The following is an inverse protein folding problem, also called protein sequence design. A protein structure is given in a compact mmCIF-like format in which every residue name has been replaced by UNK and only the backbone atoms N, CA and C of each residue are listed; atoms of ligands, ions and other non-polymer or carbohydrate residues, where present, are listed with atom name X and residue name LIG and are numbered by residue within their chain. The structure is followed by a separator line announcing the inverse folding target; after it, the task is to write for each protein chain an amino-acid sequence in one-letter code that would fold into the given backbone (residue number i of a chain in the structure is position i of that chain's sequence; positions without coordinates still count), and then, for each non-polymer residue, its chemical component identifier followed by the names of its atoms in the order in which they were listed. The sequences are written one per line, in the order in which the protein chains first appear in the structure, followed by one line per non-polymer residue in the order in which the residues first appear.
data_IF_058489884929
#
_entry.id   IF_058489884929
#
_cell.length_a   1.000
_cell.length_b   1.000
_cell.length_c   1.000
_cell.angle_alpha   90.00
_cell.angle_beta   90.00
_cell.angle_gamma   90.00
#
_symmetry.space_group_name_H-M   'P 1'
#
loop_
_entity.id
_entity.type
_entity.pdbx_description
1 polymer ?
#
# COMPACT_ATOMS: atom_id res chain seq x y z
N UNK A 1 -61.32 -29.80 63.26
CA UNK A 1 -62.04 -28.44 63.12
C UNK A 1 -61.50 -28.58 61.42
N UNK A 2 -62.23 -28.09 60.56
CA UNK A 2 -62.28 -27.46 59.07
C UNK A 2 -61.44 -26.72 59.05
N UNK A 3 -60.30 -26.36 57.84
CA UNK A 3 -60.58 -25.83 56.59
C UNK A 3 -59.56 -25.52 55.43
N UNK A 4 -59.56 -26.13 54.51
CA UNK A 4 -58.76 -25.98 53.39
C UNK A 4 -57.89 -24.57 52.85
N UNK A 5 -57.36 -25.12 51.81
CA UNK A 5 -56.35 -24.02 51.08
C UNK A 5 -56.05 -24.09 49.89
N UNK A 6 -56.43 -25.29 49.13
CA UNK A 6 -55.51 -25.58 47.69
C UNK A 6 -54.20 -24.62 47.42
N UNK A 7 -53.57 -25.20 46.85
CA UNK A 7 -52.07 -24.94 45.99
C UNK A 7 -52.29 -25.40 44.60
N UNK A 8 -53.02 -24.18 43.67
CA UNK A 8 -52.03 -24.61 42.64
C UNK A 8 -51.17 -24.73 41.98
N UNK A 9 -50.95 -25.46 40.98
CA UNK A 9 -49.24 -26.04 40.13
C UNK A 9 -48.94 -24.95 39.58
N UNK A 10 -47.73 -24.86 39.57
CA UNK A 10 -46.62 -24.18 38.04
C UNK A 10 -45.47 -25.43 38.46
N UNK A 11 -45.36 -26.25 37.17
CA UNK A 11 -44.25 -27.17 36.76
C UNK A 11 -43.27 -25.65 36.33
N UNK A 12 -42.15 -26.32 36.86
CA UNK A 12 -40.90 -25.48 36.19
C UNK A 12 -40.35 -26.99 35.66
N UNK A 13 -39.91 -26.93 34.69
CA UNK A 13 -39.16 -28.04 33.77
C UNK A 13 -37.75 -27.53 34.28
N UNK A 14 -36.99 -28.34 34.61
CA UNK A 14 -35.43 -28.41 34.34
C UNK A 14 -35.12 -28.16 33.17
N UNK A 15 -34.20 -27.65 32.91
CA UNK A 15 -33.55 -27.49 31.40
C UNK A 15 -32.15 -26.73 32.00
N UNK A 16 -30.66 -27.80 31.88
CA UNK A 16 -30.17 -27.53 32.10
C UNK A 16 -29.30 -26.66 31.22
N UNK A 17 -29.18 -25.27 30.91
CA UNK A 17 -28.02 -24.61 30.28
C UNK A 17 -26.44 -25.00 30.76
N UNK A 18 -25.80 -25.62 29.25
CA UNK A 18 -24.83 -25.86 29.53
C UNK A 18 -23.90 -24.51 29.06
N UNK A 19 -22.97 -24.26 30.25
CA UNK A 19 -22.42 -23.56 29.79
C UNK A 19 -21.43 -23.83 28.73
N UNK A 20 -22.40 -22.65 27.55
CA UNK A 20 -21.33 -22.96 26.32
C UNK A 20 -19.91 -22.23 26.48
N UNK A 21 -19.01 -22.48 27.19
CA UNK A 21 -17.55 -21.39 26.98
C UNK A 21 -17.66 -21.26 25.42
N UNK A 22 -17.95 -19.89 25.65
CA UNK A 22 -17.64 -19.13 24.23
C UNK A 22 -16.01 -19.04 24.66
N UNK A 23 -15.27 -19.89 23.50
CA UNK A 23 -13.94 -20.07 22.83
C UNK A 23 -13.95 -18.67 22.34
N UNK A 24 -13.03 -17.58 22.62
CA UNK A 24 -12.32 -16.65 22.55
C UNK A 24 -11.48 -17.39 21.55
N UNK A 25 -11.94 -17.29 20.22
CA UNK A 25 -10.97 -17.46 18.64
C UNK A 25 -10.36 -16.11 18.74
N UNK A 26 -9.63 -15.78 19.71
CA UNK A 26 -8.69 -14.35 19.42
C UNK A 26 -7.68 -14.91 17.95
N UNK A 27 -8.59 -14.49 17.13
CA UNK A 27 -7.96 -13.84 15.93
C UNK A 27 -6.48 -13.59 15.70
N UNK A 28 -5.34 -14.69 15.97
CA UNK A 28 -4.08 -13.65 16.27
C UNK A 28 -3.37 -14.18 15.29
N UNK A 29 -3.63 -14.15 13.80
CA UNK A 29 -3.23 -14.43 12.51
C UNK A 29 -3.56 -13.16 11.48
N UNK A 30 -3.81 -12.16 11.38
CA UNK A 30 -4.17 -11.03 10.45
C UNK A 30 -5.19 -11.60 9.47
N UNK A 31 -6.04 -12.48 9.42
CA UNK A 31 -6.66 -13.05 8.65
C UNK A 31 -8.14 -11.92 9.14
N UNK A 32 -9.30 -12.14 7.87
CA UNK A 32 -10.78 -11.19 8.42
C UNK A 32 -11.47 -12.82 8.36
N UNK A 33 -11.53 -12.88 9.33
CA UNK A 33 -12.62 -14.37 9.79
C UNK A 33 -11.72 -15.69 9.63
N UNK A 34 -11.11 -15.75 9.19
CA UNK A 34 -10.40 -16.53 9.17
C UNK A 34 -9.50 -16.50 7.42
N UNK A 35 -10.11 -16.17 6.61
CA UNK A 35 -9.78 -15.85 5.15
C UNK A 35 -9.07 -14.73 5.29
N UNK A 36 -8.00 -15.00 4.18
CA UNK A 36 -6.86 -14.17 3.61
C UNK A 36 -7.05 -12.94 3.31
N UNK A 37 -8.41 -12.62 2.65
CA UNK A 37 -8.50 -11.07 1.78
C UNK A 37 -9.74 -11.21 2.13
N UNK A 38 -10.49 -9.92 1.87
CA UNK A 38 -11.60 -9.27 1.79
C UNK A 38 -12.50 -10.67 0.39
N UNK A 39 -11.49 -10.47 -0.51
CA UNK A 39 -11.94 -11.16 -2.14
C UNK A 39 -12.78 -12.45 -1.59
N UNK A 40 -11.75 -13.35 -1.22
CA UNK A 40 -12.41 -14.54 -0.80
C UNK A 40 -13.17 -14.84 0.26
N UNK A 41 -12.85 -13.74 1.30
CA UNK A 41 -14.19 -14.19 2.22
C UNK A 41 -15.94 -13.72 1.32
N UNK A 42 -15.57 -12.95 0.63
CA UNK A 42 -16.99 -12.13 -0.53
C UNK A 42 -16.90 -13.59 -1.17
N UNK A 43 -16.28 -14.15 -1.76
CA UNK A 43 -16.50 -14.98 -2.46
C UNK A 43 -17.16 -16.31 -2.36
N UNK A 44 -16.44 -17.06 -0.78
CA UNK A 44 -16.79 -18.00 -0.39
C UNK A 44 -18.39 -17.92 0.40
N UNK A 45 -18.73 -16.54 0.60
CA UNK A 45 -19.76 -16.11 1.53
C UNK A 45 -21.14 -15.86 1.11
N UNK A 46 -21.20 -16.12 -0.60
CA UNK A 46 -21.74 -15.11 -1.63
C UNK A 46 -22.29 -16.03 -2.64
N UNK A 47 -23.30 -16.43 -3.40
CA UNK A 47 -23.95 -16.76 -4.61
C UNK A 47 -23.25 -16.44 -5.51
N UNK A 48 -22.80 -17.00 -6.74
CA UNK A 48 -22.30 -16.26 -8.18
C UNK A 48 -22.55 -15.01 -8.62
N UNK A 49 -24.27 -14.44 -8.48
CA UNK A 49 -24.58 -14.02 -9.52
C UNK A 49 -24.23 -12.68 -8.05
N UNK A 50 -24.20 -13.02 -7.33
CA UNK A 50 -24.50 -11.67 -6.14
C UNK A 50 -23.06 -11.34 -5.81
N UNK A 51 -22.09 -12.02 -6.14
CA UNK A 51 -20.51 -12.16 -5.67
C UNK A 51 -20.74 -10.85 -7.53
N UNK A 52 -20.88 -11.21 -7.62
CA UNK A 52 -20.46 -10.74 -9.30
C UNK A 52 -21.02 -9.14 -9.21
N UNK A 53 -21.94 -9.13 -8.92
CA UNK A 53 -22.80 -7.73 -8.51
C UNK A 53 -21.71 -6.99 -7.51
N UNK A 54 -21.22 -7.39 -6.11
CA UNK A 54 -20.87 -7.21 -5.16
C UNK A 54 -19.38 -6.71 -5.97
N UNK A 55 -18.45 -7.77 -6.88
CA UNK A 55 -17.68 -7.47 -7.10
C UNK A 55 -17.23 -6.21 -8.10
N UNK A 56 -18.38 -6.20 -8.87
CA UNK A 56 -18.97 -5.13 -9.93
C UNK A 56 -18.56 -3.51 -9.06
N UNK A 57 -19.16 -3.71 -7.78
CA UNK A 57 -19.32 -2.45 -7.22
C UNK A 57 -17.90 -2.19 -6.60
N UNK A 58 -17.66 -2.74 -5.85
CA UNK A 58 -16.45 -2.54 -5.11
C UNK A 58 -14.99 -3.13 -5.97
N UNK A 59 -14.79 -3.61 -6.47
CA UNK A 59 -13.63 -3.27 -7.79
C UNK A 59 -14.10 -2.79 -8.86
N UNK A 60 -15.00 -2.73 -9.48
CA UNK A 60 -15.45 -1.74 -11.21
C UNK A 60 -14.70 -2.85 -11.76
N UNK A 61 -15.27 -2.63 -12.89
CA UNK A 61 -14.95 -3.03 -14.64
C UNK A 61 -13.79 -2.49 -15.25
N UNK A 62 -13.03 -3.65 -16.06
CA UNK A 62 -11.62 -2.91 -16.79
C UNK A 62 -13.02 -3.17 -18.18
N UNK A 63 -12.55 -1.86 -19.03
CA UNK A 63 -13.50 -1.51 -20.61
C UNK A 63 -14.53 -2.31 -20.28
N UNK A 64 -15.28 -2.16 -19.16
CA UNK A 64 -16.86 -3.08 -18.76
C UNK A 64 -16.99 -4.34 -18.58
N UNK A 65 -15.92 -5.17 -18.99
CA UNK A 65 -15.87 -6.01 -17.60
C UNK A 65 -15.04 -6.60 -16.51
N UNK A 66 -15.39 -7.41 -16.52
CA UNK A 66 -14.49 -8.35 -14.81
C UNK A 66 -13.08 -8.48 -15.13
N UNK A 67 -12.33 -7.67 -14.57
CA UNK A 67 -10.87 -8.17 -14.31
C UNK A 67 -10.36 -10.06 -14.94
N UNK A 68 -9.58 -9.72 -15.77
CA UNK A 68 -9.06 -11.33 -16.50
C UNK A 68 -8.29 -11.46 -15.41
N UNK A 69 -7.73 -13.09 -15.31
CA UNK A 69 -6.68 -13.10 -14.45
C UNK A 69 -5.72 -13.82 -15.45
N UNK A 70 -4.92 -13.55 -15.29
CA UNK A 70 -3.25 -14.35 -15.82
C UNK A 70 -2.66 -15.70 -15.73
N UNK A 71 -2.57 -16.58 -16.40
CA UNK A 71 -1.90 -17.59 -15.79
C UNK A 71 -0.31 -17.56 -16.05
N UNK A 72 0.59 -17.15 -14.77
CA UNK A 72 2.11 -17.31 -14.55
C UNK A 72 2.55 -18.43 -15.26
N UNK A 73 3.78 -18.22 -15.32
CA UNK A 73 4.54 -19.62 -15.80
C UNK A 73 4.70 -20.53 -14.76
N UNK A 74 5.17 -21.59 -14.86
CA UNK A 74 5.18 -23.05 -13.88
C UNK A 74 6.25 -22.63 -13.04
N UNK A 75 7.71 -21.81 -13.81
CA UNK A 75 8.53 -21.70 -12.54
C UNK A 75 8.15 -20.94 -11.61
N UNK A 76 7.86 -19.70 -11.91
CA UNK A 76 7.17 -19.10 -10.80
C UNK A 76 5.84 -18.85 -9.76
N UNK A 77 5.07 -20.32 -10.32
CA UNK A 77 4.38 -20.78 -9.37
C UNK A 77 4.66 -22.10 -8.57
N UNK A 78 5.79 -22.48 -9.14
CA UNK A 78 7.02 -23.77 -8.30
C UNK A 78 7.62 -23.05 -7.35
N UNK A 79 8.19 -21.70 -7.46
CA UNK A 79 8.62 -20.73 -6.14
C UNK A 79 7.58 -20.13 -5.48
N UNK A 80 6.41 -19.81 -5.56
CA UNK A 80 5.57 -19.82 -4.92
C UNK A 80 5.00 -20.74 -3.29
N UNK A 81 4.76 -22.15 -4.38
CA UNK A 81 4.49 -23.01 -3.45
C UNK A 81 5.13 -23.81 -2.52
N UNK A 82 6.58 -23.80 -3.00
CA UNK A 82 7.83 -23.82 -2.52
C UNK A 82 8.57 -22.80 -1.24
N UNK A 83 7.88 -21.71 -1.28
CA UNK A 83 8.42 -20.78 -0.75
C UNK A 83 7.56 -19.98 0.48
N UNK A 84 5.81 -20.64 -0.12
CA UNK A 84 4.87 -20.22 0.80
C UNK A 84 4.49 -18.66 0.62
N UNK A 85 4.48 -17.88 -0.56
CA UNK A 85 3.94 -16.76 -0.68
C UNK A 85 2.59 -17.09 -1.72
N UNK A 86 2.18 -15.61 -1.40
CA UNK A 86 1.03 -15.41 -1.82
C UNK A 86 1.06 -15.49 -3.78
N UNK A 87 0.56 -15.62 -4.77
CA UNK A 87 0.46 -15.32 -6.12
C UNK A 87 -0.26 -15.35 -6.72
N UNK A 88 -0.92 -13.77 -7.11
CA UNK A 88 -1.87 -13.46 -8.15
C UNK A 88 -1.56 -12.46 -9.36
N UNK A 89 -2.09 -12.96 -10.37
CA UNK A 89 -2.15 -12.12 -11.64
C UNK A 89 -2.98 -11.62 -12.21
N UNK A 90 -3.06 -10.54 -12.70
CA UNK A 90 -4.35 -9.72 -13.56
C UNK A 90 -4.58 -8.99 -14.91
N UNK A 91 -4.99 -8.78 -15.82
CA UNK A 91 -5.07 -8.04 -16.63
C UNK A 91 -5.90 -6.87 -17.01
N UNK A 92 -5.24 -5.50 -17.01
CA UNK A 92 -5.99 -4.55 -17.40
C UNK A 92 -5.93 -4.14 -18.99
N UNK A 93 -6.61 -4.08 -19.87
CA UNK A 93 -7.01 -3.44 -21.31
C UNK A 93 -7.05 -2.59 -21.50
N UNK A 94 -6.76 -2.05 -22.37
CA UNK A 94 -7.12 -0.57 -23.12
C UNK A 94 -7.94 -0.70 -24.50
N UNK A 95 -8.88 -0.18 -25.02
CA UNK A 95 -9.92 -0.02 -26.32
C UNK A 95 -8.61 0.21 -26.87
N UNK A 96 -8.62 -0.90 -28.29
CA UNK A 96 -8.14 -0.63 -29.24
C UNK A 96 -7.85 0.86 -30.23
N UNK A 97 -6.33 1.10 -30.42
CA UNK A 97 -6.23 2.99 -30.92
C UNK A 97 -5.96 2.38 -32.87
N UNK A 98 -6.69 2.83 -33.31
CA UNK A 98 -6.05 3.10 -35.02
C UNK A 98 -4.79 3.23 -35.24
N UNK A 99 -4.15 4.54 -34.23
CA UNK A 99 -3.08 5.06 -34.87
C UNK A 99 -1.88 4.70 -33.76
N UNK A 100 -1.95 4.22 -32.73
CA UNK A 100 -1.29 3.31 -31.90
C UNK A 100 -1.15 1.69 -31.69
N UNK A 101 -0.10 1.25 -31.55
CA UNK A 101 -0.44 0.04 -30.99
C UNK A 101 -0.61 -0.04 -29.43
N UNK A 102 -0.67 -1.01 -29.00
CA UNK A 102 -0.75 -1.23 -27.12
C UNK A 102 0.34 -1.27 -26.56
N UNK A 103 0.76 -0.47 -25.32
CA UNK A 103 1.38 -0.32 -24.88
C UNK A 103 1.41 -0.82 -23.34
N UNK A 104 1.70 -2.44 -23.70
CA UNK A 104 1.53 -3.54 -22.84
C UNK A 104 3.38 -3.61 -21.77
N UNK A 105 2.15 -3.56 -20.44
CA UNK A 105 3.62 -3.70 -19.47
C UNK A 105 2.70 -3.99 -18.48
N UNK A 106 3.89 -5.53 -17.90
CA UNK A 106 3.95 -5.95 -16.96
C UNK A 106 4.53 -5.66 -15.47
N UNK A 107 3.69 -5.40 -14.68
CA UNK A 107 3.91 -4.69 -12.96
C UNK A 107 4.11 -5.77 -12.09
N UNK A 108 5.05 -5.78 -11.20
CA UNK A 108 5.22 -6.73 -9.81
C UNK A 108 5.03 -5.65 -8.93
N UNK A 109 3.83 -6.13 -7.70
CA UNK A 109 3.79 -5.85 -6.36
C UNK A 109 4.39 -6.64 -5.29
N UNK A 110 5.50 -6.00 -4.40
CA UNK A 110 6.25 -7.40 -3.40
C UNK A 110 5.24 -6.56 -2.02
N UNK A 111 4.69 -7.31 -1.34
CA UNK A 111 4.51 -7.44 -0.08
C UNK A 111 5.90 -8.61 0.83
N UNK A 112 5.98 -8.23 1.72
CA UNK A 112 6.50 -9.64 2.80
C UNK A 112 6.46 -8.85 4.26
N UNK A 113 7.00 -9.52 5.22
CA UNK A 113 7.10 -9.78 6.70
C UNK A 113 8.86 -9.63 7.03
N UNK A 114 9.13 -9.12 8.11
CA UNK A 114 10.52 -9.01 8.51
C UNK A 114 10.71 -10.76 8.37
N UNK A 115 11.80 -11.12 8.32
CA UNK A 115 12.18 -12.79 8.45
C UNK A 115 13.13 -13.59 9.70
N UNK A 116 13.81 -12.00 10.35
CA UNK A 116 14.14 -12.98 11.42
C UNK A 116 13.68 -11.61 12.85
N UNK A 117 13.65 -12.08 14.23
CA UNK A 117 12.93 -11.42 15.22
C UNK A 117 14.15 -9.64 15.22
N UNK A 118 13.67 -8.65 15.86
CA UNK A 118 14.07 -7.20 15.76
C UNK A 118 15.23 -7.52 16.87
N UNK A 119 15.58 -8.60 17.72
CA UNK A 119 16.50 -8.93 18.30
C UNK A 119 17.84 -9.30 17.97
N UNK A 120 17.66 -9.73 16.43
CA UNK A 120 18.74 -10.57 16.01
C UNK A 120 19.99 -9.42 15.72
N UNK A 121 20.83 -9.78 15.19
CA UNK A 121 21.69 -8.77 14.47
C UNK A 121 21.39 -7.93 13.06
N UNK A 122 21.89 -6.60 13.22
CA UNK A 122 21.13 -5.83 11.96
C UNK A 122 21.52 -6.59 10.55
N UNK A 123 22.88 -6.90 10.69
CA UNK A 123 23.44 -7.87 9.51
C UNK A 123 22.07 -8.71 9.05
N UNK A 124 22.50 -9.53 10.15
CA UNK A 124 21.45 -11.15 9.58
C UNK A 124 20.09 -10.36 9.56
N UNK A 125 19.24 -9.86 10.08
CA UNK A 125 18.22 -9.20 9.52
C UNK A 125 18.12 -9.01 8.45
N UNK A 126 18.91 -7.89 7.87
CA UNK A 126 19.10 -7.28 6.16
C UNK A 126 19.03 -9.06 5.55
N UNK A 127 20.14 -9.40 5.71
CA UNK A 127 20.54 -10.80 4.68
C UNK A 127 19.65 -11.92 4.68
N UNK A 128 18.69 -12.13 6.09
CA UNK A 128 17.52 -13.12 6.10
C UNK A 128 16.31 -12.13 5.08
N UNK A 129 16.07 -10.87 5.29
CA UNK A 129 15.15 -10.23 4.32
C UNK A 129 15.55 -10.41 2.22
N UNK A 130 16.88 -10.56 2.44
CA UNK A 130 17.27 -10.44 1.47
C UNK A 130 16.91 -11.95 0.42
N UNK A 131 17.54 -13.26 1.25
CA UNK A 131 17.40 -14.38 1.13
C UNK A 131 15.56 -14.90 1.00
N UNK A 132 14.93 -13.87 2.06
CA UNK A 132 13.22 -14.38 1.54
C UNK A 132 12.66 -13.88 0.37
N UNK A 133 12.99 -12.51 -0.05
CA UNK A 133 12.98 -12.13 -1.21
C UNK A 133 13.13 -12.15 -2.57
N UNK A 134 14.39 -13.18 -2.76
CA UNK A 134 15.09 -13.65 -3.23
C UNK A 134 13.93 -14.32 -4.80
N UNK A 135 13.53 -15.87 -3.81
CA UNK A 135 12.82 -16.20 -4.50
C UNK A 135 11.30 -15.27 -5.36
N UNK A 136 11.44 -14.66 -4.71
CA UNK A 136 9.55 -13.59 -4.74
C UNK A 136 10.17 -12.87 -6.44
N UNK A 137 11.09 -12.09 -6.50
CA UNK A 137 11.75 -11.40 -7.39
C UNK A 137 12.15 -12.65 -8.55
N UNK A 138 13.13 -13.72 -8.23
CA UNK A 138 13.08 -14.43 -8.80
C UNK A 138 11.61 -15.22 -9.93
N UNK A 139 10.47 -15.07 -9.01
CA UNK A 139 8.95 -15.43 -9.43
C UNK A 139 8.60 -14.27 -10.78
N UNK A 140 8.96 -13.06 -9.72
CA UNK A 140 8.95 -11.82 -10.62
C UNK A 140 9.17 -11.84 -12.43
N UNK A 141 10.96 -11.80 -12.13
CA UNK A 141 11.74 -12.10 -13.36
C UNK A 141 11.18 -13.39 -14.15
N UNK A 142 11.09 -14.63 -13.66
CA UNK A 142 10.66 -15.53 -14.23
C UNK A 142 8.81 -15.44 -15.12
N UNK A 143 8.29 -14.95 -14.58
CA UNK A 143 6.81 -13.85 -14.80
C UNK A 143 6.86 -12.93 -16.13
N UNK A 144 8.31 -12.43 -16.48
CA UNK A 144 8.29 -11.37 -17.45
C UNK A 144 8.42 -10.11 -17.12
N UNK A 145 8.07 -9.79 -15.61
CA UNK A 145 8.22 -8.35 -15.03
C UNK A 145 8.86 -7.36 -15.40
N UNK A 146 7.85 -6.44 -16.30
CA UNK A 146 9.05 -5.00 -16.39
C UNK A 146 9.40 -4.48 -15.69
N UNK A 147 8.44 -3.85 -14.88
CA UNK A 147 8.84 -3.18 -13.25
C UNK A 147 8.39 -3.59 -11.80
N UNK A 148 8.98 -3.50 -11.09
CA UNK A 148 8.85 -4.60 -9.72
C UNK A 148 9.30 -3.30 -8.86
N UNK A 149 8.08 -3.26 -7.44
CA UNK A 149 8.80 -2.59 -6.45
C UNK A 149 8.35 -3.23 -5.65
N UNK A 150 8.89 -3.25 -4.23
CA UNK A 150 9.22 -3.37 -2.57
C UNK A 150 8.27 -2.45 -2.45
N UNK A 151 8.17 -3.04 -0.97
CA UNK A 151 7.30 -2.40 0.56
C UNK A 151 8.16 -0.89 0.97
N UNK A 152 7.82 -0.19 1.82
CA UNK A 152 8.43 0.98 2.47
C UNK A 152 9.23 0.65 3.05
N UNK A 153 10.56 1.01 3.17
CA UNK A 153 12.06 -0.13 3.98
C UNK A 153 12.30 -1.23 4.09
N UNK A 154 12.05 -1.61 3.02
CA UNK A 154 11.51 -3.10 2.93
C UNK A 154 12.64 -3.98 3.70
N UNK A 155 13.91 -3.54 3.62
CA UNK A 155 14.86 -4.26 4.18
C UNK A 155 15.28 -4.18 5.63
N UNK A 156 14.46 -3.28 6.44
CA UNK A 156 14.10 -2.88 8.23
C UNK A 156 13.13 -3.37 8.61
N UNK A 157 12.91 -4.00 10.51
CA UNK A 157 11.55 -3.82 10.63
C UNK A 157 11.31 -2.35 10.94
N UNK A 158 10.14 -1.87 10.73
CA UNK A 158 9.86 -0.69 10.67
C UNK A 158 9.71 -0.11 12.01
N UNK A 159 11.11 -0.23 12.65
CA UNK A 159 11.58 0.04 13.83
C UNK A 159 10.77 1.95 14.41
N UNK A 160 10.93 2.72 13.56
CA UNK A 160 10.25 3.61 14.02
C UNK A 160 9.33 4.31 15.38
N UNK A 161 8.52 3.65 15.45
CA UNK A 161 7.99 3.56 16.91
C UNK A 161 8.68 3.84 17.98
N UNK A 162 10.20 2.84 17.91
CA UNK A 162 10.82 3.09 19.11
C UNK A 162 11.40 4.24 19.52
N UNK A 163 11.69 4.88 18.28
CA UNK A 163 12.33 6.69 18.39
C UNK A 163 13.61 6.30 18.60
N UNK A 164 14.43 5.08 18.80
CA UNK A 164 15.65 4.77 19.25
C UNK A 164 16.54 4.91 17.93
N UNK A 165 17.50 5.34 18.47
CA UNK A 165 18.76 5.97 17.21
C UNK A 165 19.18 4.67 16.28
N UNK A 166 19.48 3.64 17.77
CA UNK A 166 20.32 2.25 17.15
C UNK A 166 19.85 2.06 15.92
N UNK A 167 18.67 1.87 15.74
CA UNK A 167 17.69 1.06 14.02
C UNK A 167 18.26 2.16 12.98
N UNK A 168 18.81 3.19 13.12
CA UNK A 168 19.82 4.16 11.62
C UNK A 168 20.96 3.74 11.57
N UNK A 169 21.24 2.25 11.79
CA UNK A 169 22.73 1.31 11.56
C UNK A 169 21.98 0.90 9.92
N UNK A 170 20.30 0.70 9.95
CA UNK A 170 19.95 0.60 8.63
C UNK A 170 19.97 1.30 7.25
N UNK A 171 20.04 2.66 7.89
CA UNK A 171 20.91 3.54 6.77
C UNK A 171 21.84 3.29 5.99
N UNK A 172 21.60 3.61 4.83
CA UNK A 172 22.43 3.15 3.38
C UNK A 172 22.43 4.42 2.34
N UNK A 173 23.44 4.49 1.98
CA UNK A 173 23.69 5.36 0.50
C UNK A 173 22.93 5.06 -0.56
N UNK A 174 22.45 5.68 -1.39
CA UNK A 174 21.57 5.29 -2.92
C UNK A 174 22.45 4.25 -3.69
N UNK A 175 23.43 3.88 -3.29
CA UNK A 175 24.35 2.68 -4.11
C UNK A 175 24.68 1.72 -3.09
N UNK A 176 24.06 1.70 -2.10
CA UNK A 176 24.73 0.92 -1.07
C UNK A 176 24.31 -0.33 -1.29
N UNK A 177 25.00 -1.81 -0.70
CA UNK A 177 24.85 -2.98 -0.26
C UNK A 177 22.69 -3.40 -1.08
N UNK A 178 22.03 -2.84 -0.88
CA UNK A 178 20.74 -2.84 -1.31
C UNK A 178 20.30 -2.79 -2.83
N UNK A 179 20.92 -1.17 -3.45
CA UNK A 179 21.06 -1.20 -4.64
C UNK A 179 21.76 -2.25 -5.43
N UNK A 180 23.01 -2.57 -4.81
CA UNK A 180 23.47 -3.52 -5.46
C UNK A 180 23.07 -4.63 -6.00
N UNK A 181 22.46 -5.58 -4.24
CA UNK A 181 21.63 -6.34 -4.92
C UNK A 181 21.14 -6.46 -5.63
N UNK A 182 19.80 -5.55 -5.64
CA UNK A 182 18.77 -5.70 -6.77
C UNK A 182 19.47 -5.16 -8.44
N UNK A 183 20.39 -4.67 -8.24
CA UNK A 183 21.10 -3.80 -9.54
C UNK A 183 21.24 -5.85 -10.60
N UNK A 184 21.77 -6.70 -9.83
CA UNK A 184 21.52 -7.86 -9.97
C UNK A 184 20.49 -8.40 -11.24
N UNK A 185 19.40 -8.63 -9.97
CA UNK A 185 18.07 -8.81 -10.85
C UNK A 185 17.45 -7.76 -12.08
N UNK A 186 18.28 -6.57 -11.74
CA UNK A 186 17.70 -5.90 -12.53
C UNK A 186 18.23 -6.06 -14.32
N UNK A 187 19.50 -6.40 -14.16
CA UNK A 187 20.18 -6.98 -15.00
C UNK A 187 19.78 -8.24 -15.71
N UNK A 188 19.33 -8.88 -14.92
CA UNK A 188 19.36 -10.36 -15.08
C UNK A 188 18.17 -10.51 -15.96
N UNK A 189 16.95 -9.88 -15.43
CA UNK A 189 15.57 -9.84 -15.98
C UNK A 189 15.35 -8.58 -16.95
N UNK A 190 16.23 -7.73 -17.46
CA UNK A 190 15.64 -6.38 -17.69
C UNK A 190 14.96 -5.43 -17.27
N UNK A 191 14.67 -5.35 -16.06
CA UNK A 191 13.76 -5.33 -15.36
C UNK A 191 14.07 -3.81 -14.77
N UNK A 192 13.01 -3.19 -14.27
CA UNK A 192 12.96 -1.41 -13.46
C UNK A 192 12.93 -2.19 -12.09
N UNK A 193 13.64 -1.76 -11.54
CA UNK A 193 13.42 -1.93 -9.56
C UNK A 193 13.09 -0.76 -8.92
N UNK A 194 12.08 -0.30 -7.91
CA UNK A 194 11.74 0.16 -6.96
C UNK A 194 12.32 0.06 -6.33
N UNK A 195 13.09 0.86 -5.50
CA UNK A 195 14.32 0.21 -3.95
C UNK A 195 13.76 1.04 -3.21
N UNK A 196 12.46 1.46 -2.24
CA UNK A 196 12.52 1.54 -0.70
C UNK A 196 12.97 1.57 0.34
N UNK A 197 13.98 2.96 0.79
CA UNK A 197 14.90 2.80 1.49
C UNK A 197 14.96 3.36 2.75
N UNK A 198 15.70 3.12 3.75
CA UNK A 198 16.54 4.51 4.77
C UNK A 198 17.67 4.93 4.19
N UNK A 199 17.76 6.12 3.60
CA UNK A 199 19.03 6.42 2.67
C UNK A 199 19.57 7.28 4.16
N UNK A 200 21.58 7.12 4.28
CA UNK A 200 22.14 8.09 4.66
C UNK A 200 22.66 9.21 3.51
N UNK A 201 22.60 10.15 3.60
CA UNK A 201 22.90 11.00 2.56
C UNK A 201 24.17 11.30 2.94
N UNK A 202 25.77 10.76 2.40
CA UNK A 202 27.02 11.14 3.04
C UNK A 202 27.45 11.88 2.34
N UNK A 203 26.81 13.07 1.21
CA UNK A 203 27.29 14.21 0.78
C UNK A 203 26.77 15.58 1.69
N UNK A 204 25.93 15.09 2.50
CA UNK A 204 24.89 16.24 3.32
C UNK A 204 24.75 15.96 4.38
N UNK A 205 26.13 15.80 5.38
CA UNK A 205 26.09 15.73 6.68
C UNK A 205 25.71 14.38 7.06
N UNK A 206 25.42 13.06 6.07
CA UNK A 206 24.72 11.92 6.84
C UNK A 206 23.47 12.05 7.04
N UNK A 207 22.85 13.41 7.16
CA UNK A 207 21.46 13.18 7.05
C UNK A 207 21.06 11.84 6.41
N UNK A 208 19.50 11.13 6.90
CA UNK A 208 18.44 10.16 7.22
C UNK A 208 17.49 10.84 6.00
N UNK A 209 16.98 9.96 5.09
CA UNK A 209 16.20 10.39 4.47
C UNK A 209 15.46 9.36 4.68
N UNK A 210 13.57 8.96 3.99
CA UNK A 210 13.12 7.70 3.64
C UNK A 210 13.04 8.28 2.21
N UNK A 211 13.87 7.01 1.19
CA UNK A 211 13.59 7.89 -0.09
C UNK A 211 13.47 6.59 -0.95
N UNK A 212 12.72 6.29 -2.18
CA UNK A 212 12.85 5.26 -3.49
C UNK A 212 13.68 5.37 -4.05
N UNK A 213 14.97 4.78 -4.43
CA UNK A 213 15.53 4.63 -5.40
C UNK A 213 15.47 3.44 -6.69
N UNK A 214 14.85 4.46 -7.59
CA UNK A 214 14.69 3.82 -9.32
C UNK A 214 16.20 2.99 -10.15
N UNK A 215 15.81 1.74 -9.90
CA UNK A 215 17.40 1.03 -10.77
C UNK A 215 16.68 0.60 -12.02
N UNK A 216 17.19 1.26 -13.11
CA UNK A 216 16.89 0.85 -14.21
C UNK A 216 16.89 -0.14 -14.39
N UNK A 217 16.69 -0.95 -16.05
CA UNK A 217 16.45 -2.22 -16.52
C UNK A 217 17.91 -2.67 -17.03
N UNK A 218 19.22 -1.84 -17.05
CA UNK A 218 20.38 -2.47 -16.93
C UNK A 218 21.19 -1.81 -16.02
N UNK A 219 20.38 -1.94 -14.82
CA UNK A 219 21.25 -1.59 -13.43
C UNK A 219 21.72 -0.44 -13.11
N UNK A 220 21.69 0.61 -13.78
CA UNK A 220 22.00 2.09 -13.62
C UNK A 220 21.03 2.31 -12.59
N UNK A 221 21.57 3.22 -11.68
CA UNK A 221 20.33 4.12 -11.08
C UNK A 221 19.87 5.11 -11.98
N UNK A 222 18.75 5.30 -11.90
CA UNK A 222 17.95 6.75 -12.72
C UNK A 222 17.81 7.85 -11.95
N UNK A 223 17.67 7.64 -10.61
CA UNK A 223 17.69 8.62 -9.85
C UNK A 223 16.65 8.08 -8.53
N UNK A 224 16.44 9.39 -7.45
CA UNK A 224 15.71 8.43 -6.00
C UNK A 224 14.45 10.30 -6.38
N UNK A 225 13.46 9.92 -5.22
CA UNK A 225 12.48 10.39 -4.40
C UNK A 225 12.33 10.56 -3.39
N UNK A 226 12.11 11.38 -2.49
CA UNK A 226 12.21 11.30 -0.97
C UNK A 226 11.01 12.09 -0.44
N UNK A 227 10.42 11.19 0.82
CA UNK A 227 9.25 11.02 0.97
C UNK A 227 8.76 12.59 1.10
N UNK A 228 7.91 12.87 0.51
CA UNK A 228 6.95 14.23 0.93
C UNK A 228 6.31 14.54 1.95
N UNK A 229 5.86 13.51 2.28
CA UNK A 229 4.80 14.10 3.85
C UNK A 229 5.32 13.26 5.05
N UNK A 230 5.86 13.32 5.77
CA UNK A 230 6.18 12.91 7.10
C UNK A 230 5.48 12.50 8.17
N UNK A 231 4.51 11.50 8.65
CA UNK A 231 3.76 11.16 9.48
C UNK A 231 4.66 11.60 11.02
N UNK A 232 3.53 12.29 11.96
CA UNK A 232 3.80 12.60 12.87
C UNK A 232 2.77 11.82 14.07
N UNK A 233 2.15 10.85 14.00
CA UNK A 233 0.68 10.35 14.20
C UNK A 233 1.07 8.73 14.75
N UNK A 234 0.60 8.58 16.32
CA UNK A 234 0.78 7.60 16.79
C UNK A 234 2.13 6.94 17.05
N UNK A 235 2.57 5.79 16.70
CA UNK A 235 3.46 5.09 16.26
C UNK A 235 4.22 5.41 15.10
N UNK A 236 4.04 6.02 14.13
CA UNK A 236 4.50 6.59 13.26
C UNK A 236 5.34 7.67 13.43
N UNK A 237 6.04 7.81 14.39
CA UNK A 237 6.96 8.48 14.89
C UNK A 237 8.25 9.14 13.68
N UNK A 238 8.23 8.83 12.03
CA UNK A 238 8.71 9.65 11.35
C UNK A 238 9.82 10.33 11.35
N UNK A 239 9.15 11.45 12.04
CA UNK A 239 10.00 12.86 11.89
C UNK A 239 10.77 12.38 13.18
N UNK A 240 11.37 11.84 13.81
CA UNK A 240 12.25 11.55 14.72
C UNK A 240 13.47 11.42 13.56
N UNK A 241 13.80 10.63 12.71
CA UNK A 241 14.04 10.30 12.37
C UNK A 241 14.62 10.65 10.92
N UNK A 242 13.75 11.70 9.93
CA UNK A 242 14.07 12.07 8.52
C UNK A 242 12.89 13.38 8.45
N UNK A 243 13.47 14.31 8.02
CA UNK A 243 12.99 15.64 7.69
C UNK A 243 11.99 15.37 5.99
N UNK A 244 11.04 16.57 6.13
CA UNK A 244 10.05 16.56 4.91
C UNK A 244 11.50 16.19 3.27
N UNK A 245 10.88 15.67 2.16
CA UNK A 245 11.60 15.45 1.09
C UNK A 245 11.96 16.75 0.11
N UNK A 246 13.03 16.83 -0.27
CA UNK A 246 13.17 18.00 -0.87
C UNK A 246 13.56 17.82 -2.70
N UNK A 247 13.44 16.48 -3.13
CA UNK A 247 13.52 16.08 -4.02
C UNK A 247 12.15 16.43 -5.46
N UNK A 248 10.99 17.26 -4.84
CA UNK A 248 9.55 17.71 -5.13
C UNK A 248 9.07 16.44 -5.91
N UNK A 249 8.03 15.90 -7.54
CA UNK A 249 7.36 15.09 -7.42
C UNK A 249 8.15 14.93 -9.18
N UNK A 250 9.09 13.76 -8.88
CA UNK A 250 9.86 13.72 -9.94
C UNK A 250 9.37 12.63 -10.74
N UNK A 251 8.92 12.28 -11.94
CA UNK A 251 8.65 11.54 -12.76
C UNK A 251 9.65 10.87 -13.70
N UNK A 252 9.85 9.44 -13.85
CA UNK A 252 11.43 8.51 -14.11
C UNK A 252 10.31 7.68 -15.74
N UNK A 253 11.29 8.55 -16.54
CA UNK A 253 10.82 7.79 -17.94
C UNK A 253 11.98 6.85 -17.79
N UNK A 254 10.83 5.66 -18.11
CA UNK A 254 12.02 3.85 -18.13
C UNK A 254 11.54 3.64 -19.57
N UNK A 255 12.50 2.57 -19.94
CA UNK A 255 11.93 1.61 -20.76
C UNK A 255 10.39 1.29 -20.83
N UNK A 256 9.82 1.21 -20.35
CA UNK A 256 8.60 0.41 -19.34
C UNK A 256 7.32 1.69 -19.53
N UNK A 257 7.96 2.80 -19.14
CA UNK A 257 6.54 3.79 -19.32
C UNK A 257 7.37 5.06 -18.09
N UNK A 258 6.25 5.97 -18.04
CA UNK A 258 6.59 6.76 -16.93
C UNK A 258 6.33 6.84 -15.54
N UNK A 259 6.82 6.29 -14.99
CA UNK A 259 7.31 6.02 -13.13
C UNK A 259 6.74 7.12 -12.05
N UNK A 260 5.92 7.14 -11.06
CA UNK A 260 6.11 7.89 -9.99
C UNK A 260 6.76 7.23 -8.67
N UNK A 261 6.81 7.54 -7.87
CA UNK A 261 6.37 7.02 -6.50
C UNK A 261 6.35 7.85 -5.26
N UNK A 262 4.83 7.65 -4.49
CA UNK A 262 4.22 8.36 -3.29
C UNK A 262 4.63 7.38 -2.29
N UNK A 263 5.43 8.13 -1.65
CA UNK A 263 6.27 7.00 -0.62
C UNK A 263 4.72 7.40 1.08
N UNK A 264 4.14 6.05 1.31
CA UNK A 264 3.58 5.52 2.58
C UNK A 264 2.27 7.17 2.75
N UNK A 265 2.41 7.89 3.72
CA UNK A 265 1.96 8.94 4.39
C UNK A 265 1.29 9.96 2.79
N UNK A 266 2.13 10.04 2.48
CA UNK A 266 1.78 10.41 0.93
C UNK A 266 0.59 10.36 0.34
N UNK A 267 0.18 9.37 1.04
CA UNK A 267 -1.26 8.61 0.05
C UNK A 267 -2.15 9.59 0.77
N UNK A 268 -2.28 10.36 1.82
CA UNK A 268 -3.77 10.92 2.52
C UNK A 268 -3.34 12.30 1.93
N UNK A 269 -2.65 12.41 0.80
CA UNK A 269 -2.50 13.78 0.01
C UNK A 269 -2.90 14.13 -1.35
N UNK A 270 -3.88 14.16 -1.34
CA UNK A 270 -4.33 15.14 -2.77
C UNK A 270 -3.28 15.63 -3.60
N UNK A 271 -3.06 15.96 -3.28
CA UNK A 271 -1.90 17.18 -4.02
C UNK A 271 -0.51 16.64 -4.24
N UNK A 272 -0.31 15.57 -3.58
CA UNK A 272 1.10 15.06 -3.81
C UNK A 272 0.55 14.05 -5.55
N UNK A 273 -0.50 13.32 -5.06
CA UNK A 273 -0.80 12.87 -6.33
C UNK A 273 -0.96 13.29 -7.37
N UNK A 274 -1.84 14.07 -7.67
CA UNK A 274 -1.90 15.12 -8.32
C UNK A 274 -0.77 15.64 -8.88
N UNK A 275 0.78 16.58 -8.29
CA UNK A 275 1.51 16.71 -8.54
C UNK A 275 2.36 15.59 -9.90
N UNK A 276 2.13 14.41 -9.60
CA UNK A 276 3.19 13.25 -9.95
C UNK A 276 2.39 13.33 -11.19
N UNK A 277 0.79 13.49 -11.32
CA UNK A 277 0.30 13.55 -12.26
C UNK A 277 0.30 14.43 -13.11
N UNK A 278 0.62 15.36 -12.86
CA UNK A 278 0.88 16.82 -13.52
C UNK A 278 2.16 16.62 -14.22
N UNK A 279 3.07 16.16 -14.13
CA UNK A 279 4.58 15.50 -14.51
C UNK A 279 4.42 14.77 -15.12
N UNK A 280 3.26 14.09 -15.64
CA UNK A 280 3.04 13.08 -16.55
C UNK A 280 3.58 11.80 -15.97
N UNK A 281 3.03 11.44 -15.22
CA UNK A 281 3.38 9.99 -14.83
C UNK A 281 1.91 9.04 -15.30
N UNK A 282 2.71 7.98 -15.55
CA UNK A 282 1.58 6.92 -16.14
C UNK A 282 1.29 5.64 -15.06
N UNK A 283 2.73 5.57 -14.25
CA UNK A 283 2.13 4.03 -13.13
C UNK A 283 2.63 5.44 -11.83
N UNK A 284 2.00 5.30 -10.45
CA UNK A 284 2.44 5.62 -9.50
C UNK A 284 2.34 5.05 -8.08
N UNK A 285 3.57 4.36 -7.87
CA UNK A 285 3.58 3.20 -7.07
C UNK A 285 3.48 4.26 -5.61
N UNK A 286 2.73 3.13 -4.55
CA UNK A 286 2.58 3.90 -3.16
C UNK A 286 2.98 2.59 -2.44
N UNK A 287 5.08 2.64 -1.96
CA UNK A 287 4.90 1.67 -1.12
C UNK A 287 4.71 2.22 0.64
N UNK A 288 4.23 1.36 1.24
CA UNK A 288 3.99 1.69 2.46
C UNK A 288 4.49 0.69 3.78
N UNK A 289 4.29 1.44 4.91
CA UNK A 289 4.08 0.57 5.53
C UNK A 289 2.99 0.87 7.08
N UNK A 290 1.69 0.02 6.98
CA UNK A 290 1.14 0.93 7.99
C UNK A 290 0.07 0.26 8.59
N UNK A 291 -0.79 -0.08 9.52
CA UNK A 291 -1.36 -0.71 10.96
C UNK A 291 -2.65 -0.25 10.86
N UNK A 292 -3.69 -1.29 11.67
CA UNK A 292 -4.64 -0.97 12.11
C UNK A 292 -5.99 -0.32 11.57
N UNK A 293 -6.72 -0.79 12.59
CA UNK A 293 -8.30 -0.24 12.09
C UNK A 293 -9.17 0.86 11.54
N UNK A 294 -8.01 2.06 12.08
CA UNK A 294 -8.27 3.43 11.49
C UNK A 294 -7.62 3.35 10.33
N UNK A 295 -6.21 2.83 9.53
CA UNK A 295 -5.69 3.11 8.76
C UNK A 295 -6.21 1.94 7.07
N UNK A 296 -6.87 1.08 7.77
CA UNK A 296 -7.59 -0.10 6.88
C UNK A 296 -8.39 0.50 5.86
N UNK A 297 -9.86 0.79 6.95
CA UNK A 297 -10.89 1.18 6.05
C UNK A 297 -10.49 2.74 4.89
N UNK A 298 -9.01 3.57 4.92
CA UNK A 298 -8.62 4.12 3.86
C UNK A 298 -7.97 3.51 3.23
N UNK A 299 -7.68 2.29 3.12
CA UNK A 299 -6.33 1.42 1.72
C UNK A 299 -7.32 1.42 0.81
N UNK A 300 -8.30 1.02 0.74
CA UNK A 300 -9.28 0.83 -0.77
C UNK A 300 -9.35 1.89 -1.42
N UNK A 301 -9.47 3.34 -0.92
CA UNK A 301 -10.00 4.88 -0.90
C UNK A 301 -8.74 5.17 -1.45
N UNK A 302 -7.76 5.48 -1.13
CA UNK A 302 -7.09 6.96 -1.15
C UNK A 302 -6.07 6.65 -2.65
N UNK A 303 -5.77 5.39 -2.48
CA UNK A 303 -5.14 5.14 -3.99
C UNK A 303 -5.62 4.85 -5.41
N UNK A 304 -7.05 3.98 -5.03
CA UNK A 304 -8.03 4.44 -6.17
C UNK A 304 -8.72 5.63 -6.53
N UNK A 305 -8.97 6.12 -5.47
CA UNK A 305 -8.99 7.62 -5.97
C UNK A 305 -8.15 8.48 -6.13
N UNK A 306 -7.13 8.44 -5.89
CA UNK A 306 -5.91 8.79 -6.87
C UNK A 306 -5.62 8.35 -8.64
N UNK A 307 -6.06 6.96 -8.58
CA UNK A 307 -6.00 6.53 -10.11
C UNK A 307 -6.89 7.51 -11.22
N UNK A 308 -7.96 7.13 -10.33
CA UNK A 308 -9.54 7.99 -11.14
C UNK A 308 -9.15 9.65 -11.51
N UNK A 309 -8.52 10.03 -10.48
CA UNK A 309 -8.94 11.68 -10.45
C UNK A 309 -7.48 11.86 -11.56
N UNK A 310 -6.41 11.22 -11.19
CA UNK A 310 -5.18 11.92 -12.39
C UNK A 310 -5.52 11.05 -13.87
N UNK A 311 -6.33 10.05 -13.81
CA UNK A 311 -6.40 9.03 -14.87
C UNK A 311 -4.55 8.14 -15.56
N UNK A 312 -4.22 7.66 -13.95
CA UNK A 312 -3.21 7.61 -14.38
C UNK A 312 -3.56 5.78 -13.46
N UNK A 313 -2.42 4.82 -13.66
CA UNK A 313 -2.13 3.55 -12.60
C UNK A 313 -1.59 3.68 -11.00
N UNK A 314 -2.48 3.21 -10.31
CA UNK A 314 -1.67 3.16 -8.63
C UNK A 314 -1.39 1.48 -8.19
N UNK A 315 -0.42 1.47 -8.31
CA UNK A 315 -0.10 0.19 -7.67
C UNK A 315 0.68 0.66 -5.93
N UNK A 316 0.12 0.01 -4.73
CA UNK A 316 -0.33 0.08 -3.82
C UNK A 316 0.22 -1.08 -3.03
N UNK A 317 1.40 -1.00 -2.28
CA UNK A 317 2.08 -1.85 -1.28
C UNK A 317 2.12 -1.66 0.04
N UNK A 318 1.63 -2.49 0.62
CA UNK A 318 1.43 -2.22 2.24
C UNK A 318 2.76 -3.55 2.76
N UNK A 319 3.38 -3.62 3.98
CA UNK A 319 4.08 -4.20 5.14
C UNK A 319 3.03 -5.98 5.11
N UNK A 320 2.98 -6.79 5.65
CA UNK A 320 2.41 -7.58 6.71
C UNK A 320 3.21 -8.15 7.57
N UNK A 321 2.36 -8.83 8.49
CA UNK A 321 2.79 -9.50 9.57
C UNK A 321 2.83 -8.29 11.13
N UNK A 322 3.20 -8.63 12.25
CA UNK A 322 3.53 -7.67 13.42
C UNK A 322 4.48 -8.05 14.18
N UNK A 323 5.26 -6.70 14.20
CA UNK A 323 6.70 -7.06 14.62
C UNK A 323 6.70 -6.19 15.97
N UNK A 324 7.53 -6.81 16.77
CA UNK A 324 7.98 -6.73 18.14
C UNK A 324 9.04 -6.52 18.56
N UNK A 325 9.08 -5.16 19.27
CA UNK A 325 10.57 -4.35 19.60
C UNK A 325 11.45 -5.16 21.04
N UNK A 326 12.46 -5.06 21.18
CA UNK A 326 13.42 -5.48 22.41
C UNK A 326 12.54 -4.45 23.77
N UNK A 327 12.56 -3.05 23.39
CA UNK A 327 12.02 -2.00 24.28
C UNK A 327 10.63 -1.68 24.17
N UNK A 328 9.96 -1.87 25.37
CA UNK A 328 8.29 -1.02 25.11
C UNK A 328 8.52 0.62 24.76
N UNK A 329 7.58 0.66 24.12
CA UNK A 329 7.31 1.75 23.71
C UNK A 329 5.52 2.29 24.12
N UNK A 330 5.00 3.99 23.68
CA UNK A 330 4.10 4.49 23.73
C UNK A 330 3.62 5.37 22.83
N UNK A 331 2.26 4.74 22.07
CA UNK A 331 1.64 5.42 20.94
C UNK A 331 1.20 6.98 21.11
N UNK A 332 1.34 7.54 22.36
CA UNK A 332 0.97 8.48 23.13
C UNK A 332 -0.67 8.78 22.83
N UNK A 333 -1.37 7.99 23.05
CA UNK A 333 -2.93 8.01 23.00
C UNK A 333 -3.32 7.99 24.89
N UNK A 334 -2.10 7.59 25.59
CA UNK A 334 -2.43 7.49 27.01
C UNK A 334 -2.93 5.89 26.74
N UNK A 335 -2.30 4.67 26.71
CA UNK A 335 -2.52 3.57 26.85
C UNK A 335 -1.28 3.14 27.31
N UNK A 336 -0.96 2.39 28.14
CA UNK A 336 0.17 1.48 28.41
C UNK A 336 1.34 1.32 27.45
N UNK A 337 2.23 1.19 27.90
CA UNK A 337 3.70 1.02 27.07
C UNK A 337 3.12 -0.73 26.90
N UNK A 338 3.73 -1.05 25.71
CA UNK A 338 3.83 -2.24 24.33
C UNK A 338 4.97 -2.32 23.94
N UNK A 339 4.75 -3.57 23.23
CA UNK A 339 6.11 -3.67 22.42
C UNK A 339 6.08 -4.26 20.97
N UNK A 340 4.71 -4.59 20.42
CA UNK A 340 4.00 -4.73 19.32
C UNK A 340 3.75 -3.30 18.73
N UNK A 341 4.28 -3.31 17.20
CA UNK A 341 4.12 -2.16 16.28
C UNK A 341 2.29 -2.37 15.90
N UNK A 342 1.83 -3.45 15.77
CA UNK A 342 0.24 -3.73 15.47
C UNK A 342 0.79 -4.29 14.01
N UNK A 343 -0.34 -5.37 13.92
CA UNK A 343 -0.51 -6.17 12.36
C UNK A 343 -0.52 -4.94 11.46
N UNK A 344 0.66 -5.15 9.97
CA UNK A 344 0.57 -4.73 9.32
C UNK A 344 -0.31 -5.20 8.28
N UNK A 345 -1.41 -5.17 7.20
CA UNK A 345 -2.41 -6.03 6.79
C UNK A 345 -2.19 -5.70 5.18
N UNK A 346 -1.16 -5.77 4.96
CA UNK A 346 -1.02 -6.44 3.35
C UNK A 346 -2.03 -5.61 2.72
N UNK A 347 -2.56 -6.29 1.63
CA UNK A 347 -3.47 -6.07 0.81
C UNK A 347 -3.20 -5.11 -0.38
N UNK A 348 -2.05 -5.16 -0.58
CA UNK A 348 -1.32 -4.85 -1.93
C UNK A 348 -2.51 -5.01 -2.98
N UNK A 349 -2.44 -4.12 -4.14
CA UNK A 349 -3.50 -4.45 -4.73
C UNK A 349 -3.06 -3.18 -5.93
N UNK A 350 -3.77 -3.09 -7.33
CA UNK A 350 -3.64 -2.41 -8.14
C UNK A 350 -4.74 -1.82 -8.54
N UNK A 351 -5.15 -0.11 -9.04
CA UNK A 351 -6.05 0.72 -9.06
C UNK A 351 -5.85 1.32 -10.35
N UNK A 352 -6.86 1.38 -11.64
CA UNK A 352 -6.71 1.51 -12.62
C UNK A 352 -7.33 2.95 -13.01
N UNK A 353 -7.34 4.20 -14.01
CA UNK A 353 -7.49 5.16 -14.20
C UNK A 353 -9.08 5.00 -14.70
N UNK A 354 -9.88 3.95 -15.15
CA UNK A 354 -11.30 3.40 -15.03
C UNK A 354 -11.99 3.12 -13.76
N UNK A 355 -11.43 3.15 -13.01
CA UNK A 355 -11.94 2.90 -11.77
C UNK A 355 -11.67 1.44 -11.52
N UNK A 356 -11.46 0.47 -12.16
CA UNK A 356 -10.93 -0.95 -11.55
C UNK A 356 -9.82 -0.88 -11.02
N UNK A 357 -9.95 -2.18 -10.44
CA UNK A 357 -9.07 -2.63 -9.21
C UNK A 357 -9.19 -3.85 -8.97
N UNK A 358 -7.35 -4.35 -8.68
CA UNK A 358 -7.17 -5.65 -8.56
C UNK A 358 -7.83 -6.37 -7.28
N UNK A 359 -8.59 -7.48 -7.00
CA UNK A 359 -8.63 -8.34 -5.37
C UNK A 359 -6.97 -7.76 -5.12
N UNK A 360 -7.34 -7.47 -3.72
CA UNK A 360 -5.98 -7.71 -3.08
C UNK A 360 -5.26 -8.67 -2.81
N UNK A 361 -3.73 -8.70 -2.54
CA UNK A 361 -2.86 -9.99 -1.96
C UNK A 361 -3.95 -10.30 -0.77
N UNK A 362 -3.19 -11.40 0.21
CA UNK A 362 -3.15 -11.87 1.08
C UNK A 362 -3.10 -10.34 2.68
N UNK A 363 -3.68 -10.45 3.73
CA UNK A 363 -3.60 -9.41 4.57
C UNK A 363 -2.20 -10.18 5.74
N UNK A 364 -1.69 -10.98 5.78
CA UNK A 364 -0.80 -11.91 6.66
C UNK A 364 0.24 -12.30 5.95
N UNK A 365 -0.19 -12.94 4.69
CA UNK A 365 1.07 -13.43 3.54
C UNK A 365 1.86 -12.97 3.08
N UNK A 366 3.14 -13.17 3.07
CA UNK A 366 4.16 -12.38 1.47
C UNK A 366 3.58 -12.69 0.61
N UNK A 367 3.53 -12.01 -0.78
CA UNK A 367 3.23 -12.22 -1.44
C UNK A 367 4.11 -11.23 -2.79
N UNK A 368 3.58 -11.75 -3.86
CA UNK A 368 3.59 -11.44 -5.24
C UNK A 368 2.18 -10.81 -5.78
N UNK A 369 1.90 -9.66 -6.59
CA UNK A 369 1.14 -9.32 -7.52
C UNK A 369 1.60 -9.03 -9.06
N UNK A 370 1.18 -9.52 -10.14
CA UNK A 370 1.82 -9.11 -11.08
C UNK A 370 0.96 -8.69 -12.00
N UNK A 371 0.56 -8.04 -12.92
CA UNK A 371 -0.54 -7.30 -13.80
C UNK A 371 0.27 -6.90 -14.93
N UNK A 372 -0.30 -6.90 -16.08
CA UNK A 372 -0.36 -6.06 -17.14
C UNK A 372 -1.61 -5.46 -17.15
N UNK A 373 -0.82 -4.09 -17.88
CA UNK A 373 -1.11 -2.80 -17.75
C UNK A 373 -0.91 -2.41 -19.18
N UNK A 374 -1.98 -2.20 -20.15
CA UNK A 374 -1.72 -0.58 -21.28
C UNK A 374 -2.10 0.42 -20.77
N UNK A 375 -0.80 1.14 -21.06
CA UNK A 375 -0.51 2.52 -20.61
C UNK A 375 -1.56 3.39 -21.74
N UNK A 376 -1.88 2.90 -22.75
CA UNK A 376 -2.79 3.63 -23.30
C UNK A 376 -4.03 3.95 -22.81
N UNK A 377 -4.54 2.96 -21.91
CA UNK A 377 -5.87 3.34 -20.94
C UNK A 377 -5.55 5.05 -20.09
N UNK A 378 -4.48 4.95 -19.69
CA UNK A 378 -4.33 6.34 -19.45
C UNK A 378 -4.95 7.56 -20.11
N UNK A 379 -4.36 7.52 -21.45
CA UNK A 379 -4.79 8.99 -22.53
C UNK A 379 -6.33 8.73 -22.64
N UNK A 380 -7.18 7.15 -23.53
CA UNK A 380 -8.12 7.27 -23.64
C UNK A 380 -9.27 7.91 -22.34
N UNK A 381 -9.02 7.66 -20.87
CA UNK A 381 -9.78 8.35 -19.79
C UNK A 381 -9.45 9.69 -19.42
N UNK A 382 -7.91 9.75 -19.89
CA UNK A 382 -7.89 11.47 -19.87
C UNK A 382 -8.96 12.22 -21.13
N UNK A 383 -9.07 11.20 -21.84
CA UNK A 383 -9.86 11.91 -23.01
C UNK A 383 -11.15 11.65 -22.95
N UNK A 384 -11.84 10.58 -22.23
CA UNK A 384 -13.58 9.98 -21.90
C UNK A 384 -13.87 11.16 -21.10
N UNK A 385 -13.19 11.24 -20.02
CA UNK A 385 -13.34 12.39 -18.62
C UNK A 385 -13.36 13.52 -18.39
N UNK A 386 -12.36 13.79 -19.31
CA UNK A 386 -11.70 15.18 -19.34
C UNK A 386 -11.59 16.22 -18.32
N UNK A 387 -11.00 14.99 -16.97
CA UNK A 387 -10.51 15.60 -15.97
C UNK A 387 -9.45 16.61 -15.63
N UNK A 388 -8.52 16.38 -16.40
CA UNK A 388 -7.00 17.14 -16.79
C UNK A 388 -7.85 18.61 -17.44
N UNK A 389 -8.00 18.25 -18.39
CA UNK A 389 -9.08 19.73 -19.52
C UNK A 389 -9.69 20.90 -18.21
N UNK A 390 -11.00 19.94 -17.56
CA UNK A 390 -11.48 20.67 -16.81
C UNK A 390 -11.17 21.28 -15.04
N UNK A 391 -9.57 20.75 -15.03
CA UNK A 391 -8.97 20.91 -13.68
C UNK A 391 -8.55 22.44 -13.02
N UNK A 392 -8.97 23.37 -13.84
CA UNK A 392 -8.96 24.69 -13.57
C UNK A 392 -7.48 25.37 -12.78
N UNK A 393 -6.56 24.13 -13.05
CA UNK A 393 -5.40 24.45 -12.54
C UNK A 393 -4.67 25.91 -12.02
N UNK A 394 -4.98 26.55 -12.86
CA UNK A 394 -4.96 28.23 -12.42
C UNK A 394 -5.36 29.17 -11.56
N UNK A 395 -6.83 28.88 -11.46
CA UNK A 395 -7.79 28.99 -10.32
C UNK A 395 -7.40 28.69 -9.18
N UNK A 396 -7.07 27.02 -8.50
CA UNK A 396 -6.46 26.53 -7.72
C UNK A 396 -4.72 27.34 -7.32
N UNK A 397 -4.50 27.65 -8.29
CA UNK A 397 -2.80 28.15 -8.18
C UNK A 397 -2.78 29.28 -7.62
N UNK A 398 -4.03 30.43 -7.90
CA UNK A 398 -3.95 31.50 -6.85
C UNK A 398 -4.63 31.54 -5.86
N UNK A 399 -5.74 30.89 -5.53
CA UNK A 399 -6.34 30.15 -4.42
C UNK A 399 -5.59 29.79 -3.67
N UNK A 400 -4.61 28.57 -3.37
CA UNK A 400 -3.18 28.13 -2.56
C UNK A 400 -2.41 29.04 -2.24
N UNK A 401 -1.82 29.95 -3.44
CA UNK A 401 -0.87 31.10 -2.85
C UNK A 401 -1.47 32.22 -2.33
N UNK A 402 -2.95 32.05 -1.98
CA UNK A 402 -3.81 33.24 -1.23
C UNK A 402 -3.75 32.38 0.19
N UNK A 403 -4.08 31.55 0.19
CA UNK A 403 -4.23 30.32 1.48
C UNK A 403 -3.18 30.58 2.39
N UNK A 404 -1.75 30.01 1.40
CA UNK A 404 -0.44 30.23 2.57
C UNK A 404 0.07 31.32 3.48
N UNK A 405 -0.82 32.62 2.92
CA UNK A 405 0.30 33.68 3.50
C UNK A 405 -0.59 34.07 4.48
N UNK A 406 -0.26 34.77 5.64
CA UNK A 406 -0.03 34.83 6.99
C UNK A 406 -1.64 35.91 7.20
N UNK A 407 -2.06 36.80 6.48
CA UNK A 407 -3.37 37.27 6.50
C UNK A 407 -4.23 36.90 5.44
N UNK A 408 -4.66 35.60 5.35
CA UNK A 408 -5.59 34.78 4.94
C UNK A 408 -6.65 35.10 5.50
N UNK A 409 -7.72 35.18 4.89
CA UNK A 409 -9.21 35.22 5.74
C UNK A 409 -9.78 34.21 4.58
N UNK A 410 -10.66 33.18 5.10
CA UNK A 410 -11.30 32.40 4.60
C UNK A 410 -12.56 33.04 3.58
N UNK A 411 -12.68 32.55 2.43
CA UNK A 411 -14.30 33.11 2.21
C UNK A 411 -15.60 32.52 2.54
N UNK A 412 -15.59 33.15 4.13
CA UNK A 412 -17.28 32.69 4.48
C UNK A 412 -18.12 34.25 4.26
N UNK A 413 -18.83 33.44 3.80
CA UNK A 413 -20.17 34.27 4.09
C UNK A 413 -21.12 34.13 4.87
N UNK A 414 -21.05 35.05 6.23
CA UNK A 414 -22.24 34.83 6.84
C UNK A 414 -23.90 35.53 7.06
N UNK A 415 -24.41 34.87 7.54
CA UNK A 415 -26.09 35.63 7.81
C UNK A 415 -25.57 36.90 8.40
N UNK A 416 -25.93 37.81 8.01
CA UNK A 416 -26.21 39.15 9.07
C UNK A 416 -26.65 38.94 10.47
N UNK A 417 -27.70 37.95 10.42
CA UNK A 417 -28.52 37.82 11.47
C UNK A 417 -28.14 36.97 12.48
N UNK A 418 -27.14 36.55 12.22
CA UNK A 418 -26.63 35.10 12.98
C UNK A 418 -25.22 36.25 13.95
N UNK A 419 -25.47 37.66 13.80
CA UNK A 419 -24.70 38.47 14.89
C UNK A 419 -25.19 38.47 15.81
N UNK A 420 -24.76 37.78 16.79
CA UNK A 420 -26.01 37.65 18.54
C UNK A 420 -25.62 39.01 18.87
N UNK A 421 -25.86 40.27 18.99
CA UNK A 421 -25.74 40.89 19.75
C UNK A 421 -25.24 40.85 21.32
N UNK A 422 -23.39 40.99 21.17
CA UNK A 422 -23.17 40.40 22.51
C UNK A 422 -22.91 41.51 23.46
#
# INVERSE_FOLDING_TARGET
MESNGEKAVVSSSENGKSETETTESSSKDGSICGFDSLHHLLQESLSPPLFQEVSRLLLGLNCGKSLETIALPEPARALSSKHDFDLQAYSFRADKESLRGPRLVRVGLVQNGIALPTTAPFSDQKRAIFQKLTPIIEAAGASGVNIICLQEAWMMPFAFCTREKRWCEFAEPIDGESTEFLQEFARKYNMVIINPILERDIKHGETLWNTAVIIGNHGNIIGKHRKNHIPRVGDFNESTYYMEGNTGHPVFETAYGKIAVNICYGRHHPLNWLAFGLNGAEIVFNPSATVGELSEPMWPIEARNAAIANSYFVGSINRVGTEVFPNPFTSGDGKPQHADFGHFYGSSHFSAPDASCTPSLSRYKDGLMVSDLDLNLCRQLKDKWGFRMTARYEMYSYLLARYVKPDFEPQVISDPLLRRST
#
